data_IF_287871819185
#
_entry.id   IF_287871819185
#
_cell.length_a   1.000
_cell.length_b   1.000
_cell.length_c   1.000
_cell.angle_alpha   90.00
_cell.angle_beta   90.00
_cell.angle_gamma   90.00
#
_symmetry.space_group_name_H-M   'P 1'
#
loop_
_entity.id
_entity.type
_entity.pdbx_description
1 polymer ?
#
# COMPACT_ATOMS: atom_id res chain seq x y z
N UNK A 1 13.50 -4.42 6.44
CA UNK A 1 12.82 -3.45 7.43
C UNK A 1 11.41 -3.10 8.07
N UNK A 2 11.18 -2.81 9.31
CA UNK A 2 9.47 -2.70 9.70
C UNK A 2 9.58 -1.13 9.54
N UNK A 3 8.36 -0.82 9.09
CA UNK A 3 7.33 0.40 9.00
C UNK A 3 6.20 0.34 10.29
N UNK A 4 5.61 1.57 11.03
CA UNK A 4 4.48 1.39 11.21
C UNK A 4 3.78 2.62 10.37
N UNK A 5 2.64 1.97 10.20
CA UNK A 5 1.85 2.84 9.13
C UNK A 5 0.57 3.02 9.93
N UNK A 6 0.29 4.12 9.60
CA UNK A 6 -1.27 4.88 10.19
C UNK A 6 -2.24 4.78 9.16
N UNK A 7 -3.40 4.17 9.55
CA UNK A 7 -4.34 4.01 8.76
C UNK A 7 -5.66 4.97 8.32
N UNK A 8 -5.44 5.39 7.01
CA UNK A 8 -6.84 6.69 7.07
C UNK A 8 -7.78 6.15 6.30
N UNK A 9 -7.79 5.22 5.26
CA UNK A 9 -8.34 4.55 4.52
C UNK A 9 -8.41 2.82 4.89
N UNK A 10 -9.31 2.48 5.85
CA UNK A 10 -9.54 0.81 6.27
C UNK A 10 -9.96 0.40 5.46
N UNK A 11 -9.74 -1.07 5.53
CA UNK A 11 -10.45 -2.02 4.90
C UNK A 11 -12.37 -1.61 4.61
N UNK A 12 -12.55 -2.10 3.39
CA UNK A 12 -13.70 -1.74 3.23
C UNK A 12 -14.57 -0.05 3.60
N UNK A 13 -13.63 1.03 3.86
CA UNK A 13 -13.99 2.27 3.27
C UNK A 13 -13.94 2.62 1.97
N UNK A 14 -14.57 3.68 1.60
CA UNK A 14 -15.00 4.59 -0.01
C UNK A 14 -14.05 5.55 0.25
N UNK A 15 -13.70 5.47 -0.81
CA UNK A 15 -12.09 6.70 -1.57
C UNK A 15 -13.20 7.75 -1.31
N UNK A 16 -12.28 8.67 -0.56
CA UNK A 16 -13.28 9.97 0.28
C UNK A 16 -13.67 10.75 -1.44
N UNK A 17 -12.91 10.88 -2.16
CA UNK A 17 -13.33 11.34 -3.76
C UNK A 17 -13.93 10.60 -4.47
N UNK A 18 -14.24 9.50 -4.29
CA UNK A 18 -14.24 8.56 -5.55
C UNK A 18 -15.45 7.41 -4.90
N UNK A 19 -16.58 7.78 -4.97
CA UNK A 19 -17.53 6.85 -4.11
C UNK A 19 -17.80 5.21 -4.74
N UNK A 20 -17.01 5.40 -5.82
CA UNK A 20 -17.49 3.97 -6.39
C UNK A 20 -16.03 2.92 -6.58
N UNK A 21 -14.98 3.50 -5.59
CA UNK A 21 -13.50 2.83 -5.11
C UNK A 21 -13.94 2.54 -3.59
N UNK A 22 -13.99 1.22 -3.45
CA UNK A 22 -13.75 0.89 -2.54
C UNK A 22 -13.09 0.12 -1.62
N UNK A 23 -12.16 0.21 -0.63
CA UNK A 23 -10.56 -0.40 -0.74
C UNK A 23 -10.92 -1.45 -0.03
N UNK A 24 -10.25 -2.26 -0.71
CA UNK A 24 -10.32 -4.02 -0.41
C UNK A 24 -9.08 -4.63 0.53
N UNK A 25 -8.45 -3.54 1.06
CA UNK A 25 -7.44 -3.73 1.54
C UNK A 25 -6.91 -2.27 2.68
N UNK A 26 -6.22 -2.77 4.02
CA UNK A 26 -5.75 -1.64 4.23
C UNK A 26 -4.84 -0.16 3.55
N UNK A 27 -5.08 0.79 4.04
CA UNK A 27 -4.24 1.92 3.04
C UNK A 27 -4.10 3.28 4.44
N UNK A 28 -2.60 3.69 4.09
CA UNK A 28 -2.38 4.41 5.20
C UNK A 28 -0.99 5.57 4.61
N UNK A 29 0.01 5.75 5.94
CA UNK A 29 0.78 6.60 5.23
C UNK A 29 1.93 6.02 6.74
N UNK A 30 3.02 6.14 6.40
CA UNK A 30 3.99 6.64 7.25
C UNK A 30 4.44 8.01 7.62
N UNK A 31 4.38 8.06 9.34
CA UNK A 31 4.08 9.09 9.74
C UNK A 31 5.70 10.01 9.18
N UNK A 32 6.04 11.43 8.98
CA UNK A 32 7.56 11.46 8.81
C UNK A 32 8.05 11.22 7.48
N UNK A 33 7.96 10.19 7.00
CA UNK A 33 8.37 10.37 5.79
C UNK A 33 8.24 11.00 4.49
N UNK A 34 8.75 12.30 4.33
CA UNK A 34 7.50 12.69 3.12
C UNK A 34 8.07 12.28 1.83
N UNK A 35 6.98 12.31 0.86
CA UNK A 35 7.55 11.56 -0.64
C UNK A 35 7.83 12.61 -1.97
N UNK A 36 7.54 12.12 -2.66
CA UNK A 36 8.37 13.69 -3.69
C UNK A 36 7.39 14.42 -4.11
N UNK A 37 5.69 13.94 -3.79
CA UNK A 37 4.89 14.51 -3.98
C UNK A 37 4.25 15.87 -2.56
N UNK A 38 4.85 15.63 -1.75
CA UNK A 38 5.09 16.84 -0.55
C UNK A 38 4.44 16.30 0.50
N UNK A 39 3.66 15.28 0.44
CA UNK A 39 2.64 14.34 1.39
C UNK A 39 3.82 13.37 2.16
N UNK A 40 2.76 12.08 3.18
CA UNK A 40 3.53 11.45 3.82
C UNK A 40 3.42 10.09 2.58
N UNK A 41 4.99 9.03 3.01
CA UNK A 41 5.03 8.01 2.38
C UNK A 41 3.78 7.19 2.19
N UNK A 42 2.84 7.01 1.27
CA UNK A 42 1.55 6.28 1.53
C UNK A 42 1.97 4.42 1.06
N UNK A 43 1.33 3.67 1.93
CA UNK A 43 1.98 2.20 2.21
C UNK A 43 0.05 1.86 1.85
N UNK A 44 0.15 0.31 0.92
CA UNK A 44 -0.56 -0.29 1.12
C UNK A 44 -0.61 -1.44 2.26
N UNK A 45 -1.05 -1.92 2.93
CA UNK A 45 -1.23 -3.00 4.10
C UNK A 45 -1.80 -4.41 3.15
N UNK A 46 -1.24 -5.18 3.12
CA UNK A 46 -1.87 -6.65 2.97
C UNK A 46 -2.03 -7.87 3.92
N UNK A 47 -2.16 -8.68 3.77
CA UNK A 47 -2.45 -10.14 4.63
C UNK A 47 -2.93 -9.77 5.93
N UNK A 48 -3.76 -8.19 6.22
CA UNK A 48 -4.07 -8.36 7.42
C UNK A 48 -6.16 -8.06 6.69
N UNK A 49 -6.45 -8.74 7.14
CA UNK A 49 -8.03 -9.23 6.71
C UNK A 49 -8.94 -8.47 7.23
N UNK A 50 -9.14 -7.48 8.13
CA UNK A 50 -10.18 -7.10 9.34
C UNK A 50 -9.54 -5.10 9.42
N UNK A 51 -10.28 -4.10 9.51
CA UNK A 51 -9.88 -2.48 9.69
C UNK A 51 -8.89 -2.62 10.72
N UNK A 52 -7.79 -1.73 10.73
CA UNK A 52 -7.66 -1.34 11.68
C UNK A 52 -6.79 -0.18 11.69
N UNK A 53 -6.37 0.71 12.62
CA UNK A 53 -5.84 2.15 13.10
C UNK A 53 -4.32 2.14 12.54
N UNK A 54 -3.61 1.00 13.58
CA UNK A 54 -2.53 1.42 12.87
C UNK A 54 -2.02 -0.14 12.49
N UNK A 55 -0.81 -0.21 12.08
CA UNK A 55 -0.45 -1.43 11.26
C UNK A 55 1.20 -1.43 11.59
N UNK A 56 2.08 -2.21 12.47
CA UNK A 56 3.42 -2.47 12.45
C UNK A 56 3.76 -3.87 11.05
N UNK A 57 4.78 -3.98 10.10
CA UNK A 57 5.26 -4.82 9.40
C UNK A 57 6.30 -4.50 8.44
N UNK A 58 6.59 -5.85 7.41
CA UNK A 58 8.00 -5.13 6.77
C UNK A 58 7.16 -5.05 5.62
N UNK A 59 7.69 -3.61 5.06
CA UNK A 59 7.92 -3.53 3.32
C UNK A 59 8.01 -4.55 2.80
N UNK A 60 7.37 -5.37 1.74
CA UNK A 60 8.19 -6.48 0.73
C UNK A 60 7.90 -5.99 -0.47
N UNK A 61 6.85 -4.97 -0.88
CA UNK A 61 7.39 -4.62 -2.53
C UNK A 61 7.44 -2.67 -2.30
N UNK A 62 7.54 -2.41 -3.76
CA UNK A 62 7.21 -0.95 -3.98
C UNK A 62 6.50 -1.26 -5.18
N UNK A 63 5.59 -0.57 -5.06
CA UNK A 63 4.61 -0.35 -6.69
C UNK A 63 5.27 0.99 -6.94
N UNK A 64 5.67 1.13 -8.18
CA UNK A 64 6.06 2.44 -9.15
C UNK A 64 4.96 2.45 -10.29
N UNK A 65 4.60 3.75 -10.19
CA UNK A 65 3.69 4.57 -11.22
C UNK A 65 4.71 5.09 -11.91
N UNK A 66 4.45 4.86 -13.60
CA UNK A 66 5.31 5.28 -14.69
C UNK A 66 4.68 6.85 -14.77
N UNK A 67 3.49 6.82 -14.33
CA UNK A 67 2.61 8.43 -14.91
C UNK A 67 2.02 8.64 -13.05
N UNK A 68 2.93 8.85 -12.28
CA UNK A 68 2.78 9.52 -11.04
C UNK A 68 4.33 9.57 -10.70
N UNK A 69 4.38 10.71 -9.70
CA UNK A 69 5.05 11.23 -9.10
C UNK A 69 5.95 10.11 -7.57
N UNK A 70 4.88 9.54 -7.08
CA UNK A 70 5.09 9.06 -5.58
C UNK A 70 4.76 7.74 -6.25
N UNK A 71 6.21 6.51 -5.51
CA UNK A 71 5.99 5.41 -5.38
C UNK A 71 4.75 5.29 -4.10
N UNK A 72 4.57 3.77 -4.25
CA UNK A 72 3.19 3.23 -3.34
C UNK A 72 4.20 2.13 -2.77
N UNK A 73 4.35 2.25 -1.34
CA UNK A 73 5.29 1.00 -0.34
C UNK A 73 4.05 0.09 -0.20
N UNK A 74 4.45 -1.21 0.07
CA UNK A 74 3.84 -2.38 0.14
C UNK A 74 4.15 -3.02 1.63
N UNK A 75 3.27 -3.34 2.70
CA UNK A 75 3.82 -3.80 3.88
C UNK A 75 2.76 -4.73 4.00
N UNK A 76 3.55 -6.20 4.86
CA UNK A 76 2.85 -7.29 5.46
C UNK A 76 3.51 -7.81 6.61
N UNK A 77 2.15 -8.56 7.16
CA UNK A 77 3.12 -9.69 8.34
C UNK A 77 4.21 -9.91 8.27
N UNK A 78 5.07 -10.47 9.25
CA UNK A 78 6.05 -11.00 9.11
C UNK A 78 5.41 -12.52 8.90
N UNK A 79 6.33 -13.29 7.85
CA UNK A 79 6.21 -14.92 7.29
C UNK A 79 4.95 -14.78 6.06
N UNK A 80 4.38 -13.48 5.86
CA UNK A 80 3.69 -13.07 4.72
C UNK A 80 4.67 -13.45 3.29
N UNK A 81 4.18 -14.10 2.34
CA UNK A 81 5.24 -13.50 1.35
C UNK A 81 4.13 -13.44 0.38
N UNK A 82 4.54 -12.67 -0.97
CA UNK A 82 3.34 -12.23 -2.33
C UNK A 82 4.32 -12.21 -3.08
N UNK A 83 4.21 -13.14 -4.22
CA UNK A 83 4.77 -12.69 -5.48
C UNK A 83 4.20 -11.15 -6.26
N UNK A 84 4.80 -10.41 -7.31
CA UNK A 84 4.72 -9.70 -8.06
C UNK A 84 3.11 -9.90 -8.52
N UNK A 85 2.77 -10.91 -8.90
CA UNK A 85 0.85 -10.95 -9.41
C UNK A 85 0.17 -10.99 -8.61
N UNK A 86 0.14 -11.30 -7.12
CA UNK A 86 -0.59 -11.50 -5.87
C UNK A 86 -0.58 -9.92 -5.52
N UNK A 87 0.46 -9.43 -5.31
CA UNK A 87 0.42 -8.23 -4.91
C UNK A 87 -0.42 -7.33 -5.96
N UNK A 88 -0.68 -7.29 -7.02
CA UNK A 88 -0.96 -6.37 -8.24
C UNK A 88 -2.58 -6.88 -8.30
N UNK A 89 -2.68 -7.85 -8.33
CA UNK A 89 -4.23 -8.44 -7.96
C UNK A 89 -5.14 -7.85 -6.69
N UNK A 90 -4.53 -7.60 -5.41
CA UNK A 90 -4.96 -7.54 -4.04
C UNK A 90 -4.94 -5.86 -4.69
N UNK A 91 -4.42 -5.52 -5.15
CA UNK A 91 -4.36 -3.70 -5.35
C UNK A 91 -5.32 -2.97 -6.64
N UNK A 92 -5.30 -4.32 -7.44
CA UNK A 92 -5.84 -3.87 -8.92
C UNK A 92 -7.19 -3.45 -8.33
N UNK A 93 -7.83 -2.72 -7.35
CA UNK A 93 -9.02 -1.94 -7.16
C UNK A 93 -8.70 -0.24 -7.58
N UNK A 94 -7.58 -0.18 -7.07
CA UNK A 94 -6.59 1.16 -7.19
C UNK A 94 -5.77 1.58 -8.47
N UNK A 95 -5.12 0.14 -8.54
CA UNK A 95 -3.52 0.28 -9.52
C UNK A 95 -4.21 0.11 -11.07
N UNK A 96 -5.49 -0.46 -11.18
CA UNK A 96 -5.95 -0.34 -12.58
C UNK A 96 -5.90 0.53 -13.33
N UNK A 97 -6.21 1.92 -12.83
CA UNK A 97 -5.98 3.16 -12.84
C UNK A 97 -4.85 3.78 -13.28
N UNK A 98 -3.46 3.30 -12.91
CA UNK A 98 -2.34 3.62 -12.99
C UNK A 98 -1.45 2.68 -13.87
N UNK A 99 -0.69 3.46 -14.70
CA UNK A 99 0.50 2.16 -15.36
C UNK A 99 1.65 1.77 -14.37
N UNK A 100 1.25 1.28 -13.32
CA UNK A 100 1.58 0.40 -12.86
C UNK A 100 2.69 -1.11 -12.82
N UNK A 101 3.75 -1.26 -12.10
CA UNK A 101 4.96 -2.28 -12.08
C UNK A 101 5.15 -2.61 -10.64
N UNK A 102 5.64 -3.70 -9.96
CA UNK A 102 6.01 -4.33 -8.73
C UNK A 102 7.42 -4.67 -8.45
N UNK A 103 8.08 -3.90 -7.89
CA UNK A 103 9.95 -4.14 -7.21
C UNK A 103 9.54 -4.70 -5.93
N UNK A 104 9.70 -5.97 -5.96
CA UNK A 104 10.04 -6.84 -4.96
C UNK A 104 10.81 -5.93 -4.21
N UNK A 105 11.32 -6.03 -2.33
CA UNK A 105 12.24 -5.53 -1.97
C UNK A 105 12.83 -7.32 -1.69
N UNK A 106 14.64 -6.98 -1.88
CA UNK A 106 15.48 -8.06 -1.72
C UNK A 106 15.01 -8.40 0.05
N UNK A 107 14.89 -9.52 0.53
CA UNK A 107 15.72 -10.11 1.46
C UNK A 107 16.89 -9.77 2.39
N UNK A 108 17.26 -8.40 2.38
CA UNK A 108 18.22 -8.20 2.94
C UNK A 108 18.42 -8.96 4.05
#
# INVERSE_FOLDING_TARGET
>A
MKVTVTIDRPLGSVHPSHPDIVYTVNYGYVEGIIAPDGEEQDVYVLGVDRPVKTFTGRIIAVIHRNDDIEEKWVAAPDGVSLTPDQIMEKVSFVEKYFDSHVIMTEDA
#
